data_IF_540838487743
#
_entry.id   IF_540838487743
#
_cell.length_a   1.000
_cell.length_b   1.000
_cell.length_c   1.000
_cell.angle_alpha   90.00
_cell.angle_beta   90.00
_cell.angle_gamma   90.00
#
_symmetry.space_group_name_H-M   'P 1'
#
loop_
_entity.id
_entity.type
_entity.pdbx_description
1 polymer ?
#
# COMPACT_ATOMS: atom_id res chain seq x y z
N UNK A 1 -23.61 -57.39 -18.53
CA UNK A 1 -23.64 -55.59 -18.51
C UNK A 1 -22.62 -55.00 -17.65
N UNK A 2 -21.70 -55.69 -16.93
CA UNK A 2 -20.75 -55.42 -15.82
C UNK A 2 -19.30 -54.86 -16.65
N UNK A 3 -19.29 -54.66 -17.87
CA UNK A 3 -17.70 -53.99 -18.57
C UNK A 3 -18.05 -52.52 -19.17
N UNK A 4 -19.42 -52.15 -18.58
CA UNK A 4 -19.82 -50.80 -19.01
C UNK A 4 -19.08 -49.44 -17.26
N UNK A 5 -19.48 -50.37 -16.26
CA UNK A 5 -19.08 -49.94 -14.67
C UNK A 5 -17.78 -49.80 -14.65
N UNK A 6 -16.97 -50.61 -14.98
CA UNK A 6 -15.74 -50.81 -15.29
C UNK A 6 -14.87 -49.46 -16.05
N UNK A 7 -15.10 -49.26 -17.34
CA UNK A 7 -14.78 -48.38 -18.34
C UNK A 7 -14.87 -46.65 -17.84
N UNK A 8 -16.56 -46.84 -17.20
CA UNK A 8 -16.35 -45.53 -16.61
C UNK A 8 -16.04 -45.20 -15.71
N UNK A 9 -15.51 -45.97 -14.30
CA UNK A 9 -14.46 -45.62 -13.74
C UNK A 9 -13.21 -45.29 -13.79
N UNK A 10 -12.47 -45.85 -14.80
CA UNK A 10 -10.84 -45.34 -15.43
C UNK A 10 -11.20 -44.28 -16.17
N UNK A 11 -12.20 -43.85 -17.06
CA UNK A 11 -12.71 -42.48 -17.55
C UNK A 11 -12.38 -41.50 -16.17
N UNK A 12 -13.12 -41.58 -15.77
CA UNK A 12 -13.58 -40.62 -14.15
C UNK A 12 -11.75 -40.43 -13.17
N UNK A 13 -11.29 -41.79 -13.12
CA UNK A 13 -9.90 -41.43 -12.43
C UNK A 13 -9.26 -40.78 -13.46
N UNK A 14 -9.02 -40.96 -14.73
CA UNK A 14 -7.91 -40.17 -15.72
C UNK A 14 -8.35 -38.75 -15.87
N UNK A 15 -9.91 -38.39 -15.34
CA UNK A 15 -10.30 -36.76 -15.85
C UNK A 15 -9.68 -36.24 -13.96
N UNK A 16 -9.97 -37.16 -12.82
CA UNK A 16 -9.56 -36.40 -12.00
C UNK A 16 -8.09 -36.17 -11.85
N UNK A 17 -7.48 -37.21 -12.44
CA UNK A 17 -5.74 -36.60 -12.28
C UNK A 17 -5.47 -35.81 -13.31
N UNK A 18 -5.81 -35.23 -14.41
CA UNK A 18 -5.85 -33.76 -15.08
C UNK A 18 -6.11 -32.88 -14.43
N UNK A 19 -7.11 -32.65 -13.41
CA UNK A 19 -7.90 -31.62 -12.73
C UNK A 19 -7.28 -31.20 -11.48
N UNK A 20 -6.76 -32.32 -11.05
CA UNK A 20 -5.74 -32.49 -9.88
C UNK A 20 -4.43 -31.80 -10.40
N UNK A 21 -4.18 -32.47 -11.06
CA UNK A 21 -2.32 -31.52 -11.33
C UNK A 21 -2.69 -29.90 -11.91
N UNK A 22 -3.67 -29.75 -12.94
CA UNK A 22 -3.84 -28.17 -12.86
C UNK A 22 -4.34 -27.23 -11.86
N UNK A 23 -5.00 -27.49 -10.84
CA UNK A 23 -5.04 -27.16 -9.42
C UNK A 23 -3.71 -27.05 -8.46
N UNK A 24 -2.72 -27.77 -8.96
CA UNK A 24 -1.42 -27.49 -8.04
C UNK A 24 -0.85 -26.68 -9.05
N UNK A 25 -0.26 -26.96 -9.94
CA UNK A 25 0.33 -25.48 -10.89
C UNK A 25 -0.12 -23.97 -11.10
N UNK A 26 -1.71 -24.17 -10.91
CA UNK A 26 -2.62 -23.00 -10.54
C UNK A 26 -2.04 -22.45 -9.25
N UNK A 27 -1.84 -23.16 -8.21
CA UNK A 27 -1.82 -22.97 -6.92
C UNK A 27 -0.32 -21.92 -6.38
N UNK A 28 0.87 -22.01 -6.96
CA UNK A 28 1.77 -21.90 -6.92
C UNK A 28 2.34 -20.46 -7.17
N UNK A 29 1.30 -19.90 -8.39
CA UNK A 29 1.64 -18.15 -8.24
C UNK A 29 1.47 -17.41 -6.84
N UNK A 30 2.51 -17.20 -6.37
CA UNK A 30 2.87 -16.37 -5.17
C UNK A 30 2.46 -15.21 -5.41
N UNK A 31 1.16 -14.43 -4.58
CA UNK A 31 0.73 -13.51 -4.65
C UNK A 31 1.61 -12.48 -3.59
N UNK A 32 2.53 -11.83 -5.23
CA UNK A 32 3.42 -10.68 -4.39
C UNK A 32 2.64 -9.58 -4.54
N UNK A 33 1.40 -9.46 -3.86
CA UNK A 33 0.43 -8.29 -3.81
C UNK A 33 0.97 -7.05 -1.97
N UNK A 34 1.99 -8.32 -1.55
CA UNK A 34 2.52 -7.45 -0.17
C UNK A 34 3.72 -7.33 -0.07
N UNK A 35 4.79 -6.97 -1.39
CA UNK A 35 5.80 -6.87 -0.68
C UNK A 35 6.17 -5.46 -0.76
N UNK A 36 7.15 -5.00 0.20
CA UNK A 36 7.12 -3.64 0.91
C UNK A 36 8.22 -3.46 0.26
N UNK A 37 8.90 -3.02 -1.13
CA UNK A 37 9.40 -2.35 -1.68
C UNK A 37 10.19 -0.43 -1.05
N UNK A 38 10.85 -0.81 -0.72
CA UNK A 38 11.94 0.90 -0.39
C UNK A 38 12.21 1.64 -1.43
N UNK A 39 11.46 2.50 -1.89
CA UNK A 39 11.54 3.29 -3.22
C UNK A 39 12.46 4.35 -2.54
N UNK A 40 13.83 4.41 -3.04
CA UNK A 40 14.59 5.69 -3.00
C UNK A 40 13.80 7.01 -3.52
N UNK A 41 14.28 8.08 -2.41
CA UNK A 41 13.74 9.41 -2.18
C UNK A 41 13.48 10.29 -3.84
N UNK A 42 14.84 9.98 -3.99
CA UNK A 42 15.12 10.57 -5.44
C UNK A 42 15.11 10.16 -6.79
N UNK A 43 14.14 8.88 -6.98
CA UNK A 43 13.26 8.40 -7.53
C UNK A 43 12.27 9.26 -8.04
N UNK A 44 12.80 9.09 -9.74
CA UNK A 44 10.89 9.98 -10.10
C UNK A 44 9.53 9.49 -9.35
N UNK A 45 9.51 8.12 -8.65
CA UNK A 45 8.43 8.06 -7.70
C UNK A 45 8.19 8.21 -6.33
N UNK A 46 9.49 8.66 -6.03
CA UNK A 46 9.88 9.18 -4.54
C UNK A 46 9.70 11.05 -4.63
N UNK A 47 10.17 11.94 -5.60
CA UNK A 47 9.88 12.86 -5.98
C UNK A 47 8.28 13.51 -6.51
N UNK A 48 7.60 12.54 -6.93
CA UNK A 48 6.08 12.38 -6.95
C UNK A 48 5.10 12.36 -6.54
N UNK A 49 5.31 11.28 -5.11
CA UNK A 49 5.23 11.31 -3.64
C UNK A 49 6.07 12.81 -2.94
N UNK A 50 6.44 12.96 -2.86
CA UNK A 50 7.33 14.54 -2.27
C UNK A 50 6.63 15.61 -2.23
N UNK A 51 6.26 15.74 -3.36
CA UNK A 51 5.35 16.83 -3.59
C UNK A 51 4.22 16.93 -3.27
N UNK A 52 3.17 15.62 -2.70
CA UNK A 52 1.59 15.30 -3.05
C UNK A 52 0.95 16.18 -2.19
N UNK A 53 1.30 17.00 -1.29
CA UNK A 53 1.36 17.99 -0.59
C UNK A 53 0.83 19.38 -1.08
N UNK A 54 1.68 19.76 -2.36
CA UNK A 54 2.38 20.49 -2.86
C UNK A 54 0.89 21.32 -3.69
N UNK A 55 -0.06 20.59 -4.32
CA UNK A 55 -0.67 21.10 -4.86
C UNK A 55 -2.42 21.43 -4.28
N UNK A 56 -2.71 20.73 -2.96
CA UNK A 56 -3.75 20.79 -2.29
C UNK A 56 -3.07 21.21 -0.77
N UNK A 57 -3.77 22.76 -0.63
CA UNK A 57 -3.11 23.76 0.69
C UNK A 57 -4.06 23.00 1.53
N UNK A 58 -5.04 22.19 1.06
CA UNK A 58 -5.84 21.89 2.19
C UNK A 58 -5.32 21.07 3.31
N UNK A 59 -4.43 20.45 3.53
CA UNK A 59 -4.06 19.57 4.65
C UNK A 59 -2.95 20.21 5.33
N UNK A 60 -2.20 20.71 4.77
CA UNK A 60 -0.85 21.97 5.21
C UNK A 60 -2.09 22.55 6.08
N UNK A 61 -3.12 23.61 5.85
CA UNK A 61 -4.14 24.68 6.35
C UNK A 61 -4.06 24.24 7.92
N UNK A 62 -4.99 22.77 7.88
CA UNK A 62 -5.47 22.23 9.16
C UNK A 62 -3.82 22.62 9.84
N UNK A 63 -2.56 21.62 9.59
CA UNK A 63 -1.25 21.86 10.54
C UNK A 63 -0.86 23.01 11.01
N UNK A 64 -0.75 24.00 10.04
CA UNK A 64 -0.64 25.13 10.23
C UNK A 64 -1.30 25.83 11.13
N UNK A 65 -2.51 26.16 11.14
CA UNK A 65 -3.62 26.18 12.25
C UNK A 65 -3.84 25.69 13.72
N UNK A 66 -3.20 24.18 13.86
CA UNK A 66 -2.89 23.66 14.90
C UNK A 66 -1.85 23.66 15.63
N UNK A 67 -0.48 24.06 14.80
CA UNK A 67 0.73 25.06 14.93
C UNK A 67 0.42 26.47 15.53
N UNK A 68 -0.09 27.21 14.69
CA UNK A 68 -0.41 28.38 15.67
C UNK A 68 -1.07 28.55 16.58
N UNK A 69 -1.90 27.79 16.94
CA UNK A 69 -2.66 27.43 18.36
C UNK A 69 -2.01 27.08 19.38
N UNK A 70 -0.97 26.05 18.81
CA UNK A 70 0.13 25.99 20.06
C UNK A 70 1.20 26.94 20.13
N UNK A 71 1.52 27.93 19.16
CA UNK A 71 2.34 28.74 19.36
C UNK A 71 1.51 29.94 20.35
N UNK A 72 0.24 29.99 19.77
CA UNK A 72 -0.52 31.22 20.87
C UNK A 72 -0.13 30.77 22.21
N UNK A 73 -0.68 29.65 22.34
CA UNK A 73 -0.28 28.83 23.99
C UNK A 73 1.04 28.83 24.38
N UNK A 74 2.03 28.92 23.69
CA UNK A 74 3.62 29.19 24.48
C UNK A 74 3.95 30.11 23.82
N UNK A 75 4.23 31.24 24.36
CA UNK A 75 4.59 32.84 24.06
C UNK A 75 6.46 32.50 24.22
N UNK A 76 6.79 31.52 24.43
CA UNK A 76 8.01 31.60 25.03
C UNK A 76 8.90 31.19 23.80
N UNK A 77 8.08 30.21 22.64
CA UNK A 77 8.38 29.92 21.20
C UNK A 77 8.12 30.72 20.42
N UNK A 78 9.40 31.35 19.34
CA UNK A 78 9.34 32.16 18.31
C UNK A 78 8.85 30.88 16.67
N UNK A 79 8.97 29.74 17.19
CA UNK A 79 8.50 28.72 16.17
C UNK A 79 8.35 27.28 16.25
N UNK A 80 7.54 26.82 15.75
CA UNK A 80 6.81 25.31 15.70
C UNK A 80 6.99 24.58 14.43
N UNK A 81 7.34 23.50 14.69
CA UNK A 81 7.72 22.35 13.16
C UNK A 81 7.07 21.41 13.83
N UNK A 82 6.44 20.83 12.56
CA UNK A 82 6.00 19.59 12.23
C UNK A 82 5.89 18.74 11.11
N UNK A 83 6.29 17.23 11.17
CA UNK A 83 6.12 16.22 10.18
C UNK A 83 4.80 16.07 9.87
N UNK A 84 4.51 16.15 8.77
CA UNK A 84 3.39 16.05 7.87
C UNK A 84 3.17 14.67 7.89
N UNK A 85 2.09 13.74 7.99
CA UNK A 85 2.09 12.51 8.10
C UNK A 85 1.57 11.93 7.02
N UNK A 86 1.65 12.17 5.67
CA UNK A 86 1.18 12.31 4.49
C UNK A 86 2.72 12.09 3.59
N UNK A 87 3.34 13.10 3.71
CA UNK A 87 4.17 13.18 2.87
C UNK A 87 5.58 13.70 3.43
N UNK A 88 5.73 13.67 5.36
CA UNK A 88 7.06 13.73 5.69
C UNK A 88 7.73 15.14 5.76
N UNK A 89 6.72 16.20 4.72
CA UNK A 89 7.56 17.63 5.10
C UNK A 89 7.59 18.05 6.12
N UNK A 90 8.08 18.45 6.38
CA UNK A 90 8.29 19.77 7.75
C UNK A 90 7.25 21.05 7.41
N UNK A 91 6.22 21.18 8.38
CA UNK A 91 5.50 22.37 8.22
C UNK A 91 6.23 22.93 9.38
N UNK A 92 6.47 24.53 9.30
CA UNK A 92 7.35 25.53 9.88
C UNK A 92 6.06 26.70 10.27
N UNK A 93 6.10 27.06 11.37
CA UNK A 93 5.21 28.14 11.83
C UNK A 93 5.72 29.27 12.90
N UNK A 94 6.17 30.08 12.25
CA UNK A 94 6.93 31.06 13.23
C UNK A 94 5.82 32.58 13.55
N UNK A 95 5.90 33.09 14.25
CA UNK A 95 5.12 34.85 14.44
C UNK A 95 5.51 35.16 14.20
#
# INVERSE_FOLDING_TARGET
MSNFAHRRRDLLRSAGVWVGAAAVFAGTRSAGAWQIEEIAPESSLGLAYARRCGSAASDHAALVAQLKGQLALDPAKSSLAMKCPLCGCSVIVSR
#
